data_IF_121754775185
#
_entry.id   IF_121754775185
#
_cell.length_a   1.000
_cell.length_b   1.000
_cell.length_c   1.000
_cell.angle_alpha   90.00
_cell.angle_beta   90.00
_cell.angle_gamma   90.00
#
_symmetry.space_group_name_H-M   'P 1'
#
loop_
_entity.id
_entity.type
_entity.pdbx_description
1 polymer ?
#
# COMPACT_ATOMS: atom_id res chain seq x y z
N UNK A 1 25.87 25.21 -10.55
CA UNK A 1 25.80 23.77 -10.91
C UNK A 1 24.67 23.79 -10.66
N UNK A 2 23.48 23.10 -11.49
CA UNK A 2 22.18 22.30 -10.70
C UNK A 2 22.09 21.52 -10.41
N UNK A 3 21.97 21.24 -9.12
CA UNK A 3 21.75 19.72 -8.21
C UNK A 3 21.18 18.90 -8.75
N UNK A 4 22.15 17.63 -9.31
CA UNK A 4 21.38 16.72 -9.88
C UNK A 4 20.30 16.07 -9.01
N UNK A 5 19.27 15.30 -9.60
CA UNK A 5 18.32 14.55 -8.93
C UNK A 5 18.19 13.01 -9.58
N UNK A 6 18.51 12.32 -8.45
CA UNK A 6 18.49 10.92 -8.74
C UNK A 6 17.11 10.50 -8.54
N UNK A 7 16.13 9.63 -9.13
CA UNK A 7 14.95 9.71 -8.74
C UNK A 7 15.27 7.90 -8.26
N UNK A 8 14.47 7.80 -7.12
CA UNK A 8 14.12 6.21 -7.22
C UNK A 8 12.74 5.62 -7.19
N UNK A 9 12.26 4.27 -7.18
CA UNK A 9 11.20 3.66 -7.37
C UNK A 9 11.69 2.60 -6.10
N UNK A 10 10.96 2.22 -5.15
CA UNK A 10 11.11 0.91 -4.41
C UNK A 10 10.08 -0.51 -4.86
N UNK A 11 10.74 -1.30 -4.99
CA UNK A 11 9.72 -2.82 -4.95
C UNK A 11 9.88 -3.65 -3.99
N UNK A 12 9.05 -3.70 -3.21
CA UNK A 12 9.14 -4.76 -2.20
C UNK A 12 8.45 -5.78 -2.16
N UNK A 13 9.17 -6.53 -2.81
CA UNK A 13 8.28 -7.95 -3.29
C UNK A 13 7.69 -9.03 -1.90
N UNK A 14 6.84 -10.02 -2.22
CA UNK A 14 6.27 -10.63 -0.71
C UNK A 14 6.65 -11.52 -0.41
N UNK A 15 6.41 -11.38 1.07
CA UNK A 15 7.32 -12.52 1.97
C UNK A 15 6.68 -12.92 3.22
N UNK A 16 4.99 -12.82 3.15
CA UNK A 16 4.64 -13.05 4.23
C UNK A 16 4.97 -12.37 6.13
N UNK A 17 5.67 -13.33 6.65
CA UNK A 17 6.79 -12.63 7.82
C UNK A 17 7.62 -11.82 7.54
N UNK A 18 8.01 -11.93 6.54
CA UNK A 18 9.17 -11.36 6.57
C UNK A 18 9.05 -9.70 5.96
N UNK A 19 7.57 -9.53 5.72
CA UNK A 19 7.11 -8.08 6.21
C UNK A 19 7.90 -7.31 7.49
N UNK A 20 8.19 -7.76 8.14
CA UNK A 20 9.21 -7.17 9.42
C UNK A 20 10.98 -6.80 8.89
N UNK A 21 11.37 -8.04 8.14
CA UNK A 21 12.34 -7.38 8.04
C UNK A 21 12.50 -6.15 6.78
N UNK A 22 11.18 -6.30 5.67
CA UNK A 22 11.43 -5.22 4.78
C UNK A 22 11.01 -3.62 5.52
N UNK A 23 9.84 -3.93 6.69
CA UNK A 23 9.82 -2.63 7.38
C UNK A 23 11.22 -2.05 8.16
N UNK A 24 11.71 -2.74 8.61
CA UNK A 24 12.95 -2.42 9.14
C UNK A 24 13.67 -2.25 8.08
N UNK A 25 13.95 -2.52 6.91
CA UNK A 25 14.62 -1.35 5.82
C UNK A 25 14.30 -0.07 5.80
N UNK A 26 12.90 -0.17 5.26
CA UNK A 26 12.29 0.89 5.04
C UNK A 26 12.88 1.93 6.06
N UNK A 27 12.52 1.80 7.32
CA UNK A 27 12.81 2.40 8.75
C UNK A 27 13.84 2.88 8.67
N UNK A 28 15.17 2.28 8.48
CA UNK A 28 16.59 3.19 8.23
C UNK A 28 16.88 3.52 7.24
N UNK A 29 16.06 2.87 6.00
CA UNK A 29 15.94 4.13 5.08
C UNK A 29 15.56 5.45 4.71
N UNK A 30 14.57 5.32 5.79
CA UNK A 30 13.95 6.60 6.47
C UNK A 30 15.30 7.42 7.07
N UNK A 31 16.11 6.74 8.06
CA UNK A 31 16.44 7.12 8.67
C UNK A 31 17.78 8.13 8.24
N UNK A 32 18.54 6.99 7.56
CA UNK A 32 19.34 7.93 6.36
C UNK A 32 19.48 8.71 5.91
N UNK A 33 18.38 8.53 5.10
CA UNK A 33 17.52 9.83 4.14
C UNK A 33 17.67 10.97 5.38
N UNK A 34 17.15 11.21 6.55
CA UNK A 34 16.94 12.04 7.53
C UNK A 34 18.08 12.59 8.00
N UNK A 35 19.05 11.70 8.03
CA UNK A 35 20.17 11.99 9.25
C UNK A 35 21.24 13.02 7.56
N UNK A 36 21.01 12.44 6.10
CA UNK A 36 21.72 12.91 5.27
C UNK A 36 21.21 13.98 4.47
N UNK A 37 20.00 14.42 4.81
CA UNK A 37 19.49 15.95 4.62
C UNK A 37 19.48 16.51 5.74
N UNK A 38 19.56 16.26 7.15
CA UNK A 38 20.44 16.58 8.65
C UNK A 38 21.57 17.54 7.67
N UNK A 39 22.28 16.33 8.04
CA UNK A 39 24.07 16.92 6.80
C UNK A 39 23.86 17.52 6.30
N UNK A 40 23.43 17.86 5.12
CA UNK A 40 22.98 19.00 3.61
C UNK A 40 23.02 19.83 4.18
N UNK A 41 22.07 20.33 5.55
CA UNK A 41 21.50 21.19 5.96
C UNK A 41 22.78 21.78 6.75
N UNK A 42 23.37 21.32 7.32
CA UNK A 42 24.67 21.72 7.79
C UNK A 42 25.83 22.11 7.32
N UNK A 43 25.73 21.51 5.65
CA UNK A 43 26.85 21.87 4.88
C UNK A 43 26.50 23.67 4.51
N UNK A 44 24.76 23.88 4.49
CA UNK A 44 24.50 24.61 3.87
C UNK A 44 25.05 25.92 4.70
N UNK A 45 24.60 25.65 6.14
CA UNK A 45 25.09 26.42 7.42
C UNK A 45 26.46 26.63 7.40
N UNK A 46 27.85 26.19 6.45
CA UNK A 46 29.07 26.02 6.68
C UNK A 46 29.65 25.50 8.15
N UNK A 47 28.28 24.56 8.70
CA UNK A 47 29.28 23.91 10.40
C UNK A 47 29.77 21.85 9.48
N UNK A 48 29.10 22.07 8.51
CA UNK A 48 29.55 20.54 7.73
C UNK A 48 30.39 20.70 6.53
N UNK A 49 31.20 19.92 6.16
CA UNK A 49 31.86 19.54 4.31
C UNK A 49 32.02 18.70 4.16
N UNK A 50 32.02 18.55 2.57
CA UNK A 50 32.38 17.05 1.66
C UNK A 50 31.15 16.06 1.80
N UNK A 51 29.61 16.25 2.08
CA UNK A 51 28.24 16.41 1.94
C UNK A 51 28.46 16.23 0.69
N UNK A 52 27.52 15.07 -0.11
CA UNK A 52 27.00 14.92 -1.36
C UNK A 52 25.91 15.77 -2.04
N UNK A 53 26.08 16.54 -2.97
CA UNK A 53 25.21 17.37 -3.32
C UNK A 53 23.88 17.23 -4.14
N UNK A 54 23.87 16.00 -4.42
CA UNK A 54 22.66 15.82 -5.27
C UNK A 54 21.97 15.23 -4.18
N UNK A 55 20.41 15.63 -4.60
CA UNK A 55 19.28 14.94 -4.60
C UNK A 55 18.94 13.46 -4.62
N UNK A 56 18.08 12.62 -3.61
CA UNK A 56 17.61 11.73 -4.14
C UNK A 56 15.80 12.07 -4.04
N UNK A 57 14.89 11.72 -4.84
CA UNK A 57 13.39 11.14 -4.89
C UNK A 57 12.75 10.00 -5.17
N UNK A 58 12.27 9.93 -3.82
CA UNK A 58 11.33 8.19 -3.76
C UNK A 58 10.15 9.13 -4.78
N UNK A 59 9.93 8.27 -6.18
CA UNK A 59 8.89 8.39 -7.02
C UNK A 59 7.83 7.88 -7.01
N UNK A 60 7.79 6.22 -6.63
CA UNK A 60 7.33 5.23 -6.51
C UNK A 60 7.51 4.15 -5.53
N UNK A 61 6.65 3.57 -4.33
CA UNK A 61 6.87 2.82 -3.39
C UNK A 61 5.67 1.61 -4.10
N UNK A 62 6.34 0.07 -4.15
CA UNK A 62 5.29 -1.03 -4.67
C UNK A 62 5.54 -2.34 -4.29
N UNK A 63 4.82 -2.95 -4.21
CA UNK A 63 4.89 -4.29 -3.37
C UNK A 63 3.64 -5.17 -3.61
N UNK A 64 4.02 -6.41 -3.34
CA UNK A 64 2.84 -7.51 -2.98
C UNK A 64 2.94 -7.70 -2.19
N UNK A 65 1.63 -9.05 -1.36
CA UNK A 65 1.73 -9.23 -0.17
C UNK A 65 2.13 -8.04 1.16
N UNK A 66 3.37 -8.64 2.14
CA UNK A 66 3.69 -7.89 3.20
C UNK A 66 4.50 -6.72 2.67
N UNK A 67 4.90 -6.68 1.43
CA UNK A 67 5.53 -5.89 0.44
C UNK A 67 4.63 -4.72 0.17
N UNK A 68 3.71 -4.86 -0.27
CA UNK A 68 2.50 -3.88 -0.98
C UNK A 68 1.72 -3.36 0.38
N UNK A 69 1.13 -3.77 1.40
CA UNK A 69 1.15 -3.54 3.32
C UNK A 69 2.34 -2.19 3.72
N UNK A 70 3.44 -2.85 3.88
CA UNK A 70 4.82 -1.74 4.08
C UNK A 70 4.88 -0.58 2.92
N UNK A 71 4.31 -0.79 1.83
CA UNK A 71 4.30 0.63 0.97
C UNK A 71 3.41 1.33 1.69
N UNK A 72 2.25 0.75 1.48
CA UNK A 72 0.91 1.59 2.04
C UNK A 72 0.92 2.26 3.39
N UNK A 73 1.71 1.54 4.28
CA UNK A 73 2.14 1.85 5.66
C UNK A 73 3.08 3.26 5.68
N UNK A 74 4.27 2.98 5.07
CA UNK A 74 5.39 4.04 4.51
C UNK A 74 4.59 5.32 4.39
N UNK A 75 3.90 5.09 2.92
CA UNK A 75 3.05 6.17 2.05
C UNK A 75 1.72 7.27 3.44
N UNK A 76 1.27 6.18 4.48
CA UNK A 76 0.90 6.86 5.44
C UNK A 76 1.92 7.52 6.79
N UNK A 77 3.14 6.88 7.16
CA UNK A 77 3.96 7.12 8.26
C UNK A 77 4.68 8.53 7.57
N UNK A 78 5.19 8.27 6.14
CA UNK A 78 6.17 9.67 6.07
C UNK A 78 5.32 10.72 6.21
N UNK A 79 4.19 11.48 6.65
CA UNK A 79 3.53 12.97 7.21
C UNK A 79 3.33 12.85 8.52
N UNK A 80 4.07 12.21 9.27
CA UNK A 80 3.91 12.24 10.59
C UNK A 80 5.98 12.06 11.28
N UNK A 81 6.01 12.67 12.47
CA UNK A 81 7.05 12.60 13.26
C UNK A 81 7.24 11.02 13.96
N UNK A 82 7.99 10.14 13.64
CA UNK A 82 8.65 8.84 14.33
C UNK A 82 9.90 8.44 14.16
N UNK A 83 10.77 8.20 16.04
CA UNK A 83 12.08 7.32 16.15
C UNK A 83 12.10 6.35 15.46
N UNK A 84 13.00 6.35 14.55
CA UNK A 84 13.67 5.41 13.73
C UNK A 84 13.73 4.27 15.10
N UNK A 85 13.70 3.17 14.94
CA UNK A 85 14.09 1.82 15.84
C UNK A 85 15.90 1.19 15.93
N UNK A 86 16.53 1.57 16.57
CA UNK A 86 18.26 0.55 16.55
C UNK A 86 18.01 -0.90 17.79
N UNK A 87 18.83 -1.41 17.69
CA UNK A 87 18.76 -2.66 18.39
C UNK A 87 18.47 -2.36 19.73
N UNK A 88 19.42 -1.35 20.34
CA UNK A 88 19.12 -0.83 21.48
C UNK A 88 18.13 -0.53 22.21
N UNK A 89 16.93 -0.35 20.99
CA UNK A 89 15.66 0.20 21.72
C UNK A 89 15.11 -0.85 22.04
N UNK A 90 15.20 -1.88 21.11
CA UNK A 90 14.39 -3.45 21.74
C UNK A 90 14.41 -3.92 22.72
N UNK A 91 15.40 -3.76 23.87
CA UNK A 91 15.67 -3.93 25.03
C UNK A 91 15.32 -2.98 26.07
N UNK A 92 15.55 -1.49 25.70
CA UNK A 92 15.24 -0.47 26.72
C UNK A 92 14.67 0.35 26.67
N UNK A 93 13.66 0.60 25.52
CA UNK A 93 12.77 1.61 24.81
C UNK A 93 11.54 1.29 24.18
N UNK A 94 10.07 0.51 25.00
CA UNK A 94 9.27 0.16 24.88
C UNK A 94 8.67 1.00 24.43
N UNK A 95 8.50 2.58 24.75
CA UNK A 95 7.54 3.58 24.26
C UNK A 95 8.72 3.97 22.98
N UNK A 96 9.53 4.22 22.39
CA UNK A 96 10.14 4.47 21.31
C UNK A 96 9.12 3.42 20.44
N UNK A 97 9.57 2.02 20.36
CA UNK A 97 8.85 0.83 20.03
C UNK A 97 7.72 1.25 19.48
N UNK A 98 6.64 1.48 20.24
CA UNK A 98 5.07 1.37 19.88
C UNK A 98 5.02 3.00 19.12
N UNK A 99 5.69 4.04 19.41
CA UNK A 99 5.60 5.23 18.01
C UNK A 99 5.97 4.89 16.99
N UNK A 100 6.91 4.01 16.55
CA UNK A 100 7.41 3.87 15.32
C UNK A 100 6.35 2.95 14.50
N UNK A 101 5.48 3.31 13.65
CA UNK A 101 4.65 2.86 12.70
C UNK A 101 4.77 1.70 12.11
N UNK A 102 6.00 1.68 11.31
CA UNK A 102 6.67 0.32 10.91
C UNK A 102 6.90 -0.72 12.06
N UNK A 103 7.62 -0.62 12.97
CA UNK A 103 7.83 -1.14 13.95
C UNK A 103 6.86 -2.11 14.51
N UNK A 104 5.68 -1.22 14.94
CA UNK A 104 4.33 -1.38 15.68
C UNK A 104 3.64 -2.29 14.61
N UNK A 105 3.43 -2.13 13.08
CA UNK A 105 3.05 -2.65 12.77
C UNK A 105 3.40 -3.77 12.12
N UNK A 106 4.56 -4.38 12.39
CA UNK A 106 4.96 -6.01 12.03
C UNK A 106 5.62 -6.79 12.95
N UNK A 107 5.77 -6.10 13.86
CA UNK A 107 6.81 -6.65 15.01
C UNK A 107 5.77 -7.08 16.23
N UNK A 108 5.02 -5.68 16.80
CA UNK A 108 4.64 -6.33 17.97
C UNK A 108 2.55 -6.55 17.40
N UNK A 109 2.22 -5.99 16.48
CA UNK A 109 1.17 -6.44 15.97
C UNK A 109 -0.16 -5.72 16.47
N UNK A 110 -0.59 -6.72 17.23
CA UNK A 110 -1.39 -6.76 18.25
C UNK A 110 -1.42 -7.14 19.85
N UNK A 111 -0.29 -8.10 19.85
CA UNK A 111 -0.02 -8.83 20.45
C UNK A 111 -0.05 -8.08 22.31
N UNK A 112 -0.65 -8.56 23.29
CA UNK A 112 -1.07 -8.36 24.68
C UNK A 112 0.04 -9.44 25.36
N UNK A 113 -0.16 -8.72 26.37
CA UNK A 113 0.84 -9.48 27.54
C UNK A 113 0.30 -11.29 28.07
N UNK A 114 -0.93 -10.69 27.66
CA UNK A 114 -2.29 -12.37 28.17
C UNK A 114 -3.08 -12.64 26.85
N UNK A 115 -2.05 -12.45 25.68
CA UNK A 115 -3.08 -12.53 24.49
C UNK A 115 -1.87 -12.43 23.17
N UNK A 116 -1.15 -13.55 23.12
CA UNK A 116 -0.64 -14.11 21.83
C UNK A 116 -0.86 -13.50 20.61
N UNK A 117 -0.06 -13.47 19.79
CA UNK A 117 -1.00 -13.10 18.26
C UNK A 117 -0.93 -14.62 17.72
N UNK A 118 -0.82 -15.74 18.09
CA UNK A 118 -1.54 -17.36 17.97
C UNK A 118 -2.78 -17.10 18.13
N UNK A 119 -3.05 -16.93 19.39
CA UNK A 119 -3.76 -17.25 20.08
C UNK A 119 -5.44 -16.17 19.97
N UNK A 120 -5.35 -14.54 19.29
CA UNK A 120 -5.58 -13.98 18.02
C UNK A 120 -5.55 -14.68 16.79
N UNK A 121 -5.06 -14.88 16.24
CA UNK A 121 -5.18 -16.16 14.49
C UNK A 121 -6.23 -16.98 15.17
N UNK A 122 -5.98 -17.85 15.83
CA UNK A 122 -6.98 -19.12 16.32
C UNK A 122 -8.68 -18.77 16.93
N UNK A 123 -8.85 -17.74 17.65
CA UNK A 123 -10.16 -16.79 18.01
C UNK A 123 -10.65 -16.96 16.93
N UNK A 124 -12.37 -16.75 17.18
CA UNK A 124 -13.50 -16.83 16.46
C UNK A 124 -14.14 -15.69 16.64
N UNK A 125 -13.58 -15.08 16.78
CA UNK A 125 -14.32 -12.84 17.29
C UNK A 125 -14.50 -12.40 15.82
N UNK A 126 -13.66 -12.85 15.05
CA UNK A 126 -14.09 -12.30 13.76
C UNK A 126 -15.43 -12.86 13.08
N UNK A 127 -16.14 -14.21 13.96
CA UNK A 127 -17.08 -14.74 13.19
C UNK A 127 -18.22 -14.42 14.12
N UNK A 128 -17.66 -14.16 15.69
CA UNK A 128 -18.96 -14.22 16.48
C UNK A 128 -19.19 -13.16 17.17
N UNK A 129 -18.62 -12.09 16.79
CA UNK A 129 -18.42 -10.56 17.50
C UNK A 129 -18.13 -9.56 16.72
N UNK A 130 -17.86 -9.77 15.50
CA UNK A 130 -17.86 -8.96 14.32
C UNK A 130 -19.19 -8.22 13.56
N UNK A 131 -19.93 -7.98 14.58
CA UNK A 131 -21.05 -7.59 14.18
C UNK A 131 -21.54 -6.56 12.78
N UNK A 132 -20.36 -6.09 12.75
CA UNK A 132 -19.95 -4.75 11.68
C UNK A 132 -19.47 -5.04 10.02
N UNK A 133 -18.63 -6.21 10.54
CA UNK A 133 -17.99 -6.89 9.00
C UNK A 133 -18.21 -7.94 8.94
N UNK A 134 -19.04 -8.67 9.88
CA UNK A 134 -19.08 -10.31 9.83
C UNK A 134 -21.02 -10.44 10.11
N UNK A 135 -21.68 -9.48 9.57
CA UNK A 135 -22.99 -9.55 9.95
C UNK A 135 -23.53 -11.44 9.90
N UNK A 136 -23.53 -11.75 9.33
CA UNK A 136 -24.03 -13.11 8.72
C UNK A 136 -23.34 -14.36 9.62
N UNK A 137 -22.18 -13.88 10.30
CA UNK A 137 -21.11 -15.10 11.07
C UNK A 137 -20.75 -15.83 10.11
N UNK A 138 -19.85 -15.33 8.83
CA UNK A 138 -19.42 -16.67 7.85
C UNK A 138 -18.29 -16.64 8.21
N UNK A 139 -17.95 -18.16 7.95
CA UNK A 139 -16.47 -18.36 8.02
C UNK A 139 -15.88 -18.07 6.70
N UNK A 140 -14.73 -16.93 6.38
CA UNK A 140 -14.01 -16.55 5.53
C UNK A 140 -12.39 -16.85 5.53
N UNK A 141 -11.91 -17.34 6.09
CA UNK A 141 -10.69 -17.84 6.29
C UNK A 141 -10.29 -18.40 7.48
N UNK A 142 -9.52 -19.23 7.43
CA UNK A 142 -8.65 -20.34 8.62
C UNK A 142 -8.15 -19.31 10.18
N UNK A 143 -7.67 -18.55 9.43
CA UNK A 143 -7.28 -18.02 10.46
C UNK A 143 -7.81 -16.17 11.10
N UNK A 144 -8.32 -15.72 11.58
CA UNK A 144 -9.46 -14.69 12.40
C UNK A 144 -8.40 -13.41 11.46
N UNK A 145 -8.95 -12.68 10.60
CA UNK A 145 -7.92 -11.27 9.95
C UNK A 145 -8.27 -10.34 10.94
N UNK A 146 -8.56 -10.30 11.81
CA UNK A 146 -9.19 -9.13 12.54
C UNK A 146 -7.93 -8.20 13.17
N UNK A 147 -6.79 -8.69 13.45
CA UNK A 147 -5.39 -7.92 13.75
C UNK A 147 -5.15 -7.11 12.69
N UNK A 148 -4.96 -7.61 11.54
CA UNK A 148 -4.64 -6.70 10.41
C UNK A 148 -5.60 -5.80 10.36
N UNK A 149 -6.73 -5.63 10.20
CA UNK A 149 -7.37 -4.77 10.30
C UNK A 149 -7.20 -3.80 11.13
N UNK A 150 -7.13 -3.78 12.79
CA UNK A 150 -6.72 -3.01 13.62
C UNK A 150 -5.50 -2.66 13.07
N UNK A 151 -4.42 -3.01 12.42
CA UNK A 151 -3.37 -2.83 12.38
C UNK A 151 -3.42 -1.30 11.56
N UNK A 152 -3.95 -1.87 10.12
CA UNK A 152 -4.73 -0.95 9.03
C UNK A 152 -5.18 0.50 9.23
N UNK A 153 -6.24 0.16 10.82
CA UNK A 153 -7.38 1.68 10.84
C UNK A 153 -6.14 2.29 11.56
N UNK A 154 -5.85 1.44 12.61
CA UNK A 154 -4.27 2.24 13.40
C UNK A 154 -3.44 3.37 12.37
N UNK A 155 -2.92 2.91 11.36
CA UNK A 155 -1.74 3.55 10.87
C UNK A 155 -2.21 4.14 9.85
N UNK A 156 -3.19 3.76 9.01
CA UNK A 156 -3.42 4.53 7.72
C UNK A 156 -5.13 5.16 7.72
N UNK A 157 -5.94 4.38 8.56
CA UNK A 157 -7.32 5.70 8.36
C UNK A 157 -7.29 6.60 9.88
N UNK A 158 -6.57 6.28 10.67
CA UNK A 158 -6.33 6.96 11.29
C UNK A 158 -5.33 8.21 11.27
N UNK A 159 -4.39 8.30 10.01
CA UNK A 159 -3.89 9.45 9.76
C UNK A 159 -4.08 10.46 9.32
N UNK A 160 -3.63 11.95 9.72
CA UNK A 160 -3.59 13.16 9.69
C UNK A 160 -1.90 13.39 9.44
N UNK A 161 -2.26 14.16 8.29
CA UNK A 161 -0.38 14.42 7.87
C UNK A 161 -0.49 16.04 8.69
N UNK A 162 0.87 15.84 8.89
CA UNK A 162 1.63 16.78 9.86
C UNK A 162 1.71 17.75 9.28
N UNK A 163 1.63 19.18 9.26
CA UNK A 163 2.16 20.02 8.36
C UNK A 163 3.62 20.71 8.44
N UNK A 164 4.23 20.53 9.30
CA UNK A 164 5.07 20.63 10.04
C UNK A 164 6.25 19.62 9.31
N UNK A 165 5.94 18.63 8.73
CA UNK A 165 7.06 17.39 8.88
C UNK A 165 6.76 17.35 7.13
N UNK A 166 8.04 17.80 7.10
CA UNK A 166 8.87 17.22 5.61
C UNK A 166 10.31 16.09 5.25
N UNK A 167 9.40 15.57 4.18
CA UNK A 167 10.30 14.55 4.03
C UNK A 167 10.97 14.73 2.50
N UNK A 168 11.86 15.89 2.39
CA UNK A 168 12.37 16.64 0.63
C UNK A 168 12.96 15.03 -0.19
N UNK A 169 12.85 14.13 0.54
CA UNK A 169 13.16 13.20 -0.34
C UNK A 169 12.13 12.03 -0.94
N UNK A 170 10.51 12.05 -0.53
CA UNK A 170 9.83 11.66 -1.04
C UNK A 170 9.23 12.87 -1.91
N UNK A 171 7.97 12.18 -3.30
CA UNK A 171 8.15 12.91 -3.93
C UNK A 171 6.67 13.52 -3.79
N UNK A 172 6.22 14.97 -3.58
CA UNK A 172 4.81 15.55 -3.44
C UNK A 172 3.48 14.88 -3.86
N UNK A 173 4.20 14.17 -5.11
CA UNK A 173 3.12 13.32 -5.94
C UNK A 173 3.64 11.67 -6.14
N UNK A 174 4.39 11.23 -5.06
CA UNK A 174 4.30 9.67 -5.14
C UNK A 174 3.50 8.89 -5.56
N UNK A 175 3.69 7.99 -6.39
CA UNK A 175 2.44 6.33 -6.12
C UNK A 175 2.95 5.35 -5.56
N UNK A 176 2.10 5.08 -4.75
CA UNK A 176 2.34 3.84 -4.22
C UNK A 176 0.96 2.71 -5.31
N UNK A 177 2.04 1.72 -5.24
CA UNK A 177 1.58 0.59 -6.06
C UNK A 177 1.67 -1.50 -5.58
N UNK A 178 -0.05 -1.54 -5.46
CA UNK A 178 -0.10 -2.86 -4.79
C UNK A 178 -0.32 -3.60 -5.79
N UNK A 179 0.49 -4.55 -6.16
CA UNK A 179 -0.55 -5.83 -6.72
C UNK A 179 -1.60 -6.63 -6.18
N UNK A 180 -2.57 -7.23 -6.37
CA UNK A 180 -3.75 -7.65 -6.59
C UNK A 180 -3.78 -9.03 -6.98
N UNK A 181 -4.44 -10.09 -6.43
CA UNK A 181 -5.64 -10.81 -6.90
C UNK A 181 -6.88 -10.98 -7.15
N UNK A 182 -7.76 -11.03 -8.05
CA UNK A 182 -8.92 -10.50 -8.03
C UNK A 182 -9.81 -11.91 -8.44
N UNK A 183 -10.36 -12.53 -8.04
CA UNK A 183 -10.91 -13.83 -7.74
C UNK A 183 -12.20 -13.48 -9.03
N UNK A 184 -12.53 -12.32 -8.88
CA UNK A 184 -13.98 -11.96 -9.89
C UNK A 184 -13.61 -11.60 -11.26
N UNK A 185 -12.21 -11.29 -11.48
CA UNK A 185 -11.53 -11.11 -12.59
C UNK A 185 -12.20 -9.72 -12.87
N UNK A 186 -11.52 -9.15 -13.95
CA UNK A 186 -11.50 -7.82 -14.96
C UNK A 186 -11.89 -8.48 -16.13
N UNK A 187 -12.95 -8.54 -16.61
CA UNK A 187 -13.59 -8.37 -17.90
C UNK A 187 -13.63 -7.85 -19.33
N UNK A 188 -13.13 -8.48 -20.42
CA UNK A 188 -12.80 -7.74 -21.39
C UNK A 188 -12.80 -8.42 -22.83
N UNK A 189 -12.85 -7.50 -23.60
CA UNK A 189 -13.63 -8.50 -24.80
C UNK A 189 -12.33 -8.45 -25.95
N UNK A 190 -11.98 -9.37 -26.74
CA UNK A 190 -11.61 -9.39 -28.24
C UNK A 190 -11.89 -9.77 -28.86
N UNK A 191 -12.01 -9.19 -30.62
CA UNK A 191 -12.83 -9.33 -31.44
C UNK A 191 -12.02 -9.73 -32.57
N UNK A 192 -12.68 -11.17 -32.97
CA UNK A 192 -11.98 -12.00 -34.17
C UNK A 192 -12.85 -11.73 -35.22
N UNK A 193 -12.16 -11.28 -36.36
CA UNK A 193 -13.23 -11.32 -37.49
C UNK A 193 -12.32 -10.61 -38.61
N UNK A 194 -14.00 -9.93 -39.56
CA UNK A 194 -13.22 -9.01 -40.65
C UNK A 194 -14.01 -8.26 -40.44
N UNK A 195 -14.09 -6.96 -41.30
CA UNK A 195 -15.18 -5.84 -41.52
C UNK A 195 -16.65 -5.66 -41.48
N UNK A 196 -17.08 -7.05 -42.28
CA UNK A 196 -18.49 -7.82 -42.48
C UNK A 196 -18.50 -8.72 -41.57
N UNK A 197 -17.69 -9.39 -40.69
CA UNK A 197 -18.35 -9.93 -39.38
C UNK A 197 -17.75 -10.20 -38.76
N UNK A 198 -17.86 -9.69 -37.42
CA UNK A 198 -16.93 -10.02 -36.15
C UNK A 198 -17.66 -10.99 -35.12
N UNK A 199 -16.88 -11.56 -34.03
CA UNK A 199 -16.88 -12.85 -33.54
C UNK A 199 -16.71 -11.72 -32.04
N UNK A 200 -17.37 -11.67 -31.11
CA UNK A 200 -16.55 -11.13 -29.80
C UNK A 200 -16.38 -12.47 -28.98
N UNK A 201 -15.17 -12.67 -28.10
CA UNK A 201 -14.80 -13.37 -27.41
C UNK A 201 -14.49 -12.60 -25.96
N UNK A 202 -15.41 -13.06 -24.95
CA UNK A 202 -15.11 -12.29 -23.53
C UNK A 202 -14.63 -13.68 -22.97
N UNK A 203 -13.58 -12.69 -21.97
CA UNK A 203 -12.21 -13.38 -21.25
C UNK A 203 -12.04 -12.64 -19.98
N UNK A 204 -11.98 -12.79 -19.41
CA UNK A 204 -11.79 -12.20 -18.03
C UNK A 204 -10.04 -12.62 -17.43
N UNK A 205 -9.48 -11.27 -16.51
CA UNK A 205 -7.98 -11.49 -15.99
C UNK A 205 -8.30 -11.46 -14.91
N UNK A 206 -7.76 -11.90 -13.93
CA UNK A 206 -7.26 -12.52 -12.16
C UNK A 206 -6.39 -11.61 -12.10
N UNK A 207 -5.36 -10.69 -12.77
CA UNK A 207 -4.34 -9.57 -12.51
C UNK A 207 -4.76 -8.65 -12.25
N UNK A 208 -4.68 -7.79 -11.02
CA UNK A 208 -5.20 -7.00 -10.57
C UNK A 208 -3.95 -5.64 -9.43
N UNK A 209 -4.17 -4.24 -9.79
CA UNK A 209 -3.58 -3.48 -8.87
C UNK A 209 -4.61 -2.63 -8.39
N UNK A 210 -3.81 -1.82 -7.02
CA UNK A 210 -4.20 -0.92 -6.88
C UNK A 210 -3.05 0.53 -6.82
N UNK A 211 -3.36 1.32 -7.49
CA UNK A 211 -2.53 2.12 -8.51
C UNK A 211 -2.68 4.07 -7.37
N UNK A 212 -2.01 4.06 -6.75
CA UNK A 212 -2.41 5.28 -6.12
C UNK A 212 -1.76 6.55 -6.25
N UNK A 213 -2.11 7.69 -6.28
CA UNK A 213 -0.87 9.04 -6.36
C UNK A 213 -1.32 9.54 -5.29
N UNK A 214 -0.18 10.17 -4.40
CA UNK A 214 -0.17 11.68 -3.76
C UNK A 214 -0.58 13.03 -4.32
N UNK A 215 -1.11 13.75 -3.47
CA UNK A 215 -1.12 14.83 -4.22
C UNK A 215 -2.39 15.51 -3.33
N UNK A 216 -2.13 17.03 -3.25
CA UNK A 216 -2.78 18.12 -2.43
C UNK A 216 -4.28 18.13 -3.65
N UNK A 217 -3.94 18.08 -4.60
CA UNK A 217 -4.88 18.15 -5.96
C UNK A 217 -6.20 16.73 -5.50
N UNK A 218 -7.18 16.74 -5.40
CA UNK A 218 -8.73 16.30 -5.69
C UNK A 218 -8.84 15.81 -7.04
N UNK A 219 -8.32 16.50 -7.77
CA UNK A 219 -8.38 15.97 -9.24
C UNK A 219 -7.39 14.92 -10.14
N UNK A 220 -8.61 13.80 -10.54
CA UNK A 220 -8.23 13.14 -10.97
C UNK A 220 -7.54 12.97 -12.53
N UNK A 221 -6.63 12.81 -13.01
CA UNK A 221 -5.60 13.09 -14.03
C UNK A 221 -5.75 12.17 -15.43
N UNK A 222 -6.85 11.35 -15.38
CA UNK A 222 -7.05 10.74 -16.03
C UNK A 222 -6.33 9.94 -17.03
N UNK A 223 -5.31 8.91 -15.69
CA UNK A 223 -4.18 8.70 -16.05
C UNK A 223 -4.21 7.08 -15.20
N UNK A 224 -5.72 6.52 -14.76
CA UNK A 224 -6.01 5.08 -13.64
C UNK A 224 -5.07 5.50 -12.49
N UNK A 225 -4.79 6.32 -12.16
CA UNK A 225 -3.87 6.75 -10.96
C UNK A 225 -4.91 6.97 -10.08
N UNK A 226 -5.36 6.41 -9.10
CA UNK A 226 -6.44 6.83 -8.02
C UNK A 226 -6.48 7.52 -6.77
N UNK A 227 -6.68 9.47 -6.94
CA UNK A 227 -5.72 10.35 -5.98
C UNK A 227 -5.86 10.10 -4.71
N UNK A 228 -4.58 10.25 -3.89
CA UNK A 228 -4.60 9.97 -2.40
C UNK A 228 -4.48 11.20 -1.66
N UNK A 229 -4.65 11.77 -0.62
CA UNK A 229 -4.50 12.29 0.73
C UNK A 229 -4.55 12.16 2.06
N UNK A 230 -4.18 12.61 2.85
CA UNK A 230 -3.70 12.43 4.49
C UNK A 230 -4.51 13.94 5.05
N UNK A 231 -4.82 14.53 4.39
CA UNK A 231 -4.96 16.34 4.81
C UNK A 231 -6.01 16.23 6.08
N UNK A 232 -6.93 15.57 5.94
CA UNK A 232 -7.78 15.98 7.24
C UNK A 232 -8.02 14.17 7.51
N UNK A 233 -9.06 14.16 8.59
CA UNK A 233 -9.19 12.76 9.03
C UNK A 233 -10.34 12.09 8.22
N UNK A 234 -10.79 12.84 7.25
CA UNK A 234 -11.50 11.78 6.30
C UNK A 234 -11.00 11.35 5.17
N UNK A 235 -9.57 12.09 4.99
CA UNK A 235 -9.14 12.23 3.83
C UNK A 235 -9.50 11.78 2.08
N UNK A 236 -8.56 11.39 1.30
CA UNK A 236 -9.28 11.01 -0.13
C UNK A 236 -8.86 9.75 -0.40
N UNK A 237 -9.80 8.42 -0.77
CA UNK A 237 -9.34 7.38 -0.78
C UNK A 237 -8.20 6.45 0.25
N UNK A 238 -8.84 6.75 1.46
CA UNK A 238 -7.60 6.37 2.69
C UNK A 238 -8.66 4.79 3.03
N UNK A 239 -9.72 4.37 3.01
CA UNK A 239 -10.62 3.46 2.91
C UNK A 239 -10.12 2.78 1.71
N UNK A 240 -10.06 2.81 0.70
CA UNK A 240 -9.47 2.29 -0.53
C UNK A 240 -8.07 1.54 -0.66
N UNK A 241 -7.43 2.47 0.11
CA UNK A 241 -5.65 2.13 0.44
C UNK A 241 -5.53 1.28 1.09
N UNK A 242 -6.59 1.35 2.93
CA UNK A 242 -6.54 0.31 3.79
C UNK A 242 -7.14 -1.05 2.78
N UNK A 243 -8.59 -1.22 2.02
CA UNK A 243 -9.05 -2.65 2.01
C UNK A 243 -7.97 -2.95 0.59
N UNK A 244 -6.79 -1.90 0.01
CA UNK A 244 -5.78 -2.61 -1.19
C UNK A 244 -4.75 -2.56 0.05
N UNK A 245 -4.43 -2.36 1.02
CA UNK A 245 -2.86 -3.25 1.50
C UNK A 245 -3.51 -3.83 2.42
N UNK A 246 -4.72 -4.41 3.06
CA UNK A 246 -5.04 -5.67 3.17
C UNK A 246 -5.08 -6.79 2.82
N UNK A 247 -5.94 -6.44 1.13
CA UNK A 247 -6.12 -7.25 0.05
C UNK A 247 -4.92 -7.69 -0.67
N UNK A 248 -4.14 -7.32 -0.42
CA UNK A 248 -2.32 -7.56 -1.00
C UNK A 248 -1.80 -8.68 0.01
N UNK A 249 -1.99 -8.37 1.23
CA UNK A 249 -1.76 -9.70 2.26
C UNK A 249 -2.51 -10.86 2.22
N UNK A 250 -3.87 -10.69 1.73
CA UNK A 250 -4.77 -11.67 1.91
C UNK A 250 -4.31 -13.11 1.41
N UNK A 251 -3.66 -14.23 2.30
CA UNK A 251 -3.09 -15.05 1.90
C UNK A 251 -4.51 -16.62 1.65
N UNK A 252 -4.26 -16.60 0.15
CA UNK A 252 -5.74 -17.15 0.02
C UNK A 252 -5.95 -18.91 0.99
N UNK A 253 -7.54 -18.98 1.42
CA UNK A 253 -7.81 -19.83 2.29
C UNK A 253 -7.42 -19.39 4.09
N UNK A 254 -6.19 -18.85 3.93
CA UNK A 254 -5.26 -18.91 5.40
C UNK A 254 -5.73 -17.47 5.96
N UNK A 255 -6.15 -16.27 5.32
CA UNK A 255 -6.50 -14.99 5.84
C UNK A 255 -7.59 -14.15 4.77
N UNK A 256 -8.11 -13.44 5.23
CA UNK A 256 -9.56 -13.26 4.73
C UNK A 256 -9.58 -11.91 3.62
N UNK A 257 -10.03 -12.68 2.54
CA UNK A 257 -10.16 -11.92 1.31
C UNK A 257 -10.94 -10.34 1.32
N UNK A 258 -10.09 -9.38 0.65
CA UNK A 258 -10.94 -8.48 0.93
C UNK A 258 -11.57 -7.82 -0.64
N UNK A 259 -12.89 -7.19 0.08
CA UNK A 259 -14.02 -6.41 -1.22
C UNK A 259 -13.15 -5.29 -1.43
N UNK A 260 -12.56 -5.00 -2.68
CA UNK A 260 -12.40 -4.41 -3.13
C UNK A 260 -13.35 -3.02 -3.78
N UNK A 261 -13.89 -2.00 -3.44
CA UNK A 261 -14.54 -1.03 -4.85
C UNK A 261 -14.23 0.45 -5.01
N UNK A 262 -13.88 0.30 -6.08
CA UNK A 262 -13.02 1.53 -7.05
C UNK A 262 -13.96 1.81 -8.07
N UNK A 263 -13.36 3.16 -8.34
CA UNK A 263 -14.45 3.39 -9.96
C UNK A 263 -13.81 2.70 -10.96
N UNK A 264 -14.45 2.69 -11.80
CA UNK A 264 -14.14 1.80 -13.28
C UNK A 264 -13.44 2.52 -14.36
N UNK A 265 -13.41 3.50 -14.09
CA UNK A 265 -12.15 4.75 -14.93
C UNK A 265 -10.92 4.52 -14.50
N UNK A 266 -10.57 4.21 -12.89
CA UNK A 266 -8.97 3.61 -12.46
C UNK A 266 -8.78 2.01 -13.15
N UNK A 267 -9.64 1.62 -13.36
CA UNK A 267 -9.24 0.11 -14.19
C UNK A 267 -8.74 0.49 -15.75
N UNK A 268 -9.76 1.53 -16.47
CA UNK A 268 -10.01 1.29 -17.89
C UNK A 268 -8.99 2.41 -18.29
N UNK A 269 -8.45 3.24 -17.41
CA UNK A 269 -7.46 4.29 -17.76
C UNK A 269 -5.93 4.20 -17.18
N UNK A 270 -5.92 2.91 -16.56
CA UNK A 270 -4.70 2.76 -15.68
C UNK A 270 -3.93 1.72 -17.03
N UNK A 271 -2.67 2.50 -17.61
CA UNK A 271 -1.61 1.91 -18.47
C UNK A 271 -1.41 0.37 -18.38
N UNK A 272 -1.53 -0.19 -16.75
CA UNK A 272 -0.98 -1.28 -16.47
C UNK A 272 -2.59 -2.54 -16.54
N UNK A 273 -3.53 -1.88 -16.32
CA UNK A 273 -4.77 -2.89 -16.59
C UNK A 273 -4.90 -3.02 -17.88
N UNK A 274 -4.89 -1.85 -18.71
CA UNK A 274 -5.69 -1.80 -19.81
C UNK A 274 -4.92 -2.83 -21.01
N UNK A 275 -4.87 -3.86 -21.07
CA UNK A 275 -4.13 -4.72 -21.93
C UNK A 275 -2.99 -4.20 -22.94
N UNK A 276 -2.16 -3.28 -22.68
CA UNK A 276 -1.25 -3.13 -23.79
C UNK A 276 -2.01 -1.42 -24.66
N UNK A 277 -2.64 -0.36 -23.23
CA UNK A 277 -3.47 0.74 -23.88
C UNK A 277 -4.39 0.31 -24.99
N UNK A 278 -5.29 -0.46 -24.97
CA UNK A 278 -6.33 -0.78 -25.57
C UNK A 278 -7.42 -0.99 -24.30
N UNK A 279 -8.05 0.34 -23.66
CA UNK A 279 -9.18 0.52 -22.56
C UNK A 279 -10.21 -0.04 -23.11
N UNK A 280 -10.20 0.21 -24.39
CA UNK A 280 -11.54 -0.09 -25.71
C UNK A 280 -12.11 -1.44 -24.80
N UNK A 281 -11.53 -2.45 -24.91
CA UNK A 281 -11.56 -3.74 -24.41
C UNK A 281 -12.10 -3.81 -23.06
N UNK A 282 -12.20 -3.58 -22.54
CA UNK A 282 -12.93 -3.71 -21.31
C UNK A 282 -14.14 -3.23 -21.35
N UNK A 283 -14.97 -4.19 -20.38
CA UNK A 283 -15.97 -4.01 -20.52
C UNK A 283 -17.00 -3.40 -19.34
N UNK A 284 -15.63 -3.08 -18.53
CA UNK A 284 -16.01 -1.85 -17.03
C UNK A 284 -16.47 -0.91 -17.31
N UNK A 285 -17.57 -0.52 -16.77
CA UNK A 285 -18.34 1.26 -17.17
C UNK A 285 -17.34 1.83 -16.31
N UNK A 286 -17.02 3.02 -16.72
CA UNK A 286 -15.76 3.86 -15.99
C UNK A 286 -16.34 4.75 -15.17
N UNK A 287 -17.40 5.23 -15.28
CA UNK A 287 -18.78 6.02 -14.23
C UNK A 287 -19.04 4.98 -13.11
N UNK A 288 -19.40 3.57 -13.32
CA UNK A 288 -19.39 3.13 -11.95
C UNK A 288 -18.17 2.31 -11.31
N UNK A 289 -18.91 1.83 -9.72
CA UNK A 289 -17.98 1.15 -9.01
C UNK A 289 -18.16 -0.03 -9.31
N UNK A 290 -16.62 -0.52 -8.92
CA UNK A 290 -16.19 -1.89 -9.83
C UNK A 290 -16.21 -2.89 -8.71
N UNK A 291 -16.76 -3.35 -8.05
CA UNK A 291 -16.12 -4.40 -7.05
C UNK A 291 -15.71 -5.82 -6.94
N UNK A 292 -14.62 -6.18 -6.63
CA UNK A 292 -13.72 -7.27 -6.87
C UNK A 292 -13.84 -7.64 -5.63
N UNK A 293 -13.34 -8.94 -5.41
CA UNK A 293 -12.72 -10.22 -4.26
C UNK A 293 -11.11 -10.36 -4.10
N UNK A 294 -10.86 -9.96 -3.52
CA UNK A 294 -9.17 -9.82 -3.53
C UNK A 294 -8.82 -10.64 -2.73
N UNK A 295 -7.76 -11.26 -3.46
CA UNK A 295 -6.24 -12.21 -2.30
C UNK A 295 -5.32 -11.17 -2.32
N UNK A 296 -4.11 -12.41 -1.76
CA UNK A 296 -2.77 -11.58 -2.11
C UNK A 296 -2.31 -11.75 -3.10
N UNK A 297 -1.65 -10.44 -3.74
CA UNK A 297 -1.10 -10.16 -5.06
C UNK A 297 -0.01 -11.18 -5.33
N UNK A 298 0.77 -11.81 -4.82
CA UNK A 298 1.97 -12.53 -4.55
C UNK A 298 1.72 -13.76 -4.98
N UNK A 299 0.15 -14.32 -5.41
CA UNK A 299 -0.58 -15.40 -5.77
C UNK A 299 -0.29 -15.52 -6.93
N UNK A 300 -0.30 -14.30 -8.04
CA UNK A 300 -0.40 -14.31 -9.31
C UNK A 300 1.04 -13.23 -9.63
N UNK A 301 1.64 -12.19 -9.02
CA UNK A 301 2.35 -11.18 -9.38
C UNK A 301 3.16 -10.88 -7.73
N UNK A 302 4.13 -11.62 -7.35
CA UNK A 302 4.51 -11.39 -6.40
C UNK A 302 5.68 -10.04 -6.96
N UNK A 303 6.41 -10.06 -7.70
CA UNK A 303 7.28 -8.77 -7.56
C UNK A 303 6.57 -7.75 -8.94
N UNK A 304 5.90 -6.25 -7.97
CA UNK A 304 5.50 -5.26 -9.12
C UNK A 304 7.02 -5.24 -10.37
N UNK A 305 8.02 -5.47 -10.67
CA UNK A 305 8.49 -4.94 -11.85
C UNK A 305 8.51 -5.58 -12.94
N UNK A 306 7.35 -7.41 -12.72
CA UNK A 306 7.02 -7.66 -14.23
C UNK A 306 5.40 -7.32 -14.54
#
# INVERSE_FOLDING_TARGET
MTKKTIHLGISMAGAISAGAYTAGVMDYLLEAFENWQKAKDLQQEGKLSGIPKHNIMIDILSGASAGGMTAALTAAAIHTNFDHVALTDVVNNTDRLAKNPLYHSWVDLTEEDHRDMMNQMLSIDDIENDKQGNPDKEVRSVFNSGFIKTIAERHINNMIKDKDIQRPYFAADLEIFATLTNLRGIPFEVSFGSPSYARVHRMTRHFDIAHFKLGFEQEYKKDGRIPLHFNDAEGLNKDLLVQSAMATGGFPIGLEPRIIKRLGKYIKENKYLNLGNRPDLHTVNPIDEFMTLNVDGGTINNDPFE
#
